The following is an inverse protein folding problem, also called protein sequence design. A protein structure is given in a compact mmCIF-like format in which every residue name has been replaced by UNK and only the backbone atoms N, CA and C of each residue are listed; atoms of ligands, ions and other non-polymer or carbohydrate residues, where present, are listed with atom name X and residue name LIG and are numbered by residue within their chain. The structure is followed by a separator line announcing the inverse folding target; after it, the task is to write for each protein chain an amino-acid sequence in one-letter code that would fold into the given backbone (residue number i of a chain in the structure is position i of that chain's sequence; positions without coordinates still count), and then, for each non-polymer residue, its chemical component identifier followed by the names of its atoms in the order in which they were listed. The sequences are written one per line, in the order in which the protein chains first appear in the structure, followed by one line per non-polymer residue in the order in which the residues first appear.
data_IF_265981707449
#
_entry.id   IF_265981707449
#
_cell.length_a   1.000
_cell.length_b   1.000
_cell.length_c   1.000
_cell.angle_alpha   90.00
_cell.angle_beta   90.00
_cell.angle_gamma   90.00
#
_symmetry.space_group_name_H-M   'P 1'
#
loop_
_entity.id
_entity.type
_entity.pdbx_description
1 polymer ?
#
# COMPACT_ATOMS: atom_id res chain seq x y z
N UNK A 1 -46.65 -47.57 -2.82
CA UNK A 1 -45.26 -47.59 -2.76
C UNK A 1 -45.00 -47.00 -0.86
N UNK A 2 -44.04 -47.73 -0.08
CA UNK A 2 -44.18 -47.48 1.03
C UNK A 2 -44.13 -47.01 1.72
N UNK A 3 -44.18 -46.65 2.99
CA UNK A 3 -43.65 -45.24 3.79
C UNK A 3 -42.88 -45.78 5.06
N UNK A 4 -41.94 -45.20 5.26
CA UNK A 4 -41.30 -44.94 7.34
C UNK A 4 -39.85 -44.96 7.28
N UNK A 5 -39.74 -43.48 8.15
CA UNK A 5 -39.58 -42.70 9.10
C UNK A 5 -37.74 -43.34 9.87
N UNK A 6 -37.25 -42.48 9.53
CA UNK A 6 -35.82 -42.20 10.49
C UNK A 6 -35.70 -43.39 11.84
N UNK A 7 -34.47 -43.80 12.41
CA UNK A 7 -34.09 -43.64 13.54
C UNK A 7 -32.59 -43.41 13.73
N UNK A 8 -32.44 -42.84 14.59
CA UNK A 8 -30.92 -42.47 15.09
C UNK A 8 -30.78 -43.67 16.33
N UNK A 9 -29.50 -44.26 16.62
CA UNK A 9 -29.35 -44.65 17.95
C UNK A 9 -27.48 -44.37 18.05
N UNK A 10 -27.28 -44.03 18.97
CA UNK A 10 -25.69 -43.72 19.59
C UNK A 10 -25.53 -45.08 20.13
N UNK A 11 -23.65 -44.54 20.39
CA UNK A 11 -22.93 -45.35 21.57
C UNK A 11 -23.57 -46.74 21.98
N UNK A 12 -21.98 -47.44 22.02
CA UNK A 12 -21.49 -47.86 23.11
C UNK A 12 -20.09 -48.42 23.14
N UNK A 13 -19.15 -47.92 23.96
CA UNK A 13 -17.75 -47.73 24.18
C UNK A 13 -18.16 -49.04 24.84
N UNK A 14 -16.50 -49.37 24.71
CA UNK A 14 -16.14 -50.65 25.71
C UNK A 14 -14.42 -50.85 25.52
N UNK A 15 -13.84 -50.22 26.66
CA UNK A 15 -12.98 -50.19 27.30
C UNK A 15 -12.48 -51.71 26.94
N UNK A 16 -11.09 -52.03 26.81
CA UNK A 16 -9.90 -52.90 26.93
C UNK A 16 -8.57 -52.66 27.41
N UNK A 17 -8.23 -52.53 27.97
CA UNK A 17 -6.94 -52.43 28.40
C UNK A 17 -5.45 -53.28 28.14
N UNK A 18 -4.59 -52.86 27.22
CA UNK A 18 -3.38 -53.60 26.81
C UNK A 18 -3.35 -55.09 26.74
N UNK A 19 -1.75 -55.29 26.09
CA UNK A 19 -0.75 -54.89 26.30
C UNK A 19 -0.30 -54.11 24.89
N UNK A 20 1.28 -53.10 25.63
CA UNK A 20 1.77 -52.82 24.27
C UNK A 20 2.62 -53.45 23.65
N UNK A 21 2.46 -53.60 22.39
CA UNK A 21 3.71 -53.82 21.41
C UNK A 21 4.69 -53.29 20.95
N UNK A 22 5.52 -52.46 21.28
CA UNK A 22 6.40 -51.73 20.51
C UNK A 22 6.97 -51.86 19.15
N UNK A 23 5.84 -52.17 18.21
CA UNK A 23 6.28 -51.89 16.63
C UNK A 23 7.12 -50.36 16.42
N UNK A 24 8.54 -50.53 16.33
CA UNK A 24 9.22 -49.87 15.22
C UNK A 24 8.92 -49.62 14.42
N UNK A 25 7.94 -48.45 14.00
CA UNK A 25 7.70 -48.30 12.49
C UNK A 25 8.34 -47.11 11.68
N UNK A 26 9.61 -47.81 10.91
CA UNK A 26 10.13 -46.92 10.56
C UNK A 26 9.52 -45.73 9.84
N UNK A 27 10.18 -44.26 10.14
CA UNK A 27 9.71 -42.81 10.08
C UNK A 27 9.48 -42.98 8.41
N UNK A 28 8.81 -43.14 7.92
CA UNK A 28 8.18 -42.53 6.54
C UNK A 28 7.95 -41.29 7.28
N UNK A 29 8.57 -40.65 6.80
CA UNK A 29 8.45 -38.87 6.98
C UNK A 29 8.46 -38.68 5.51
N UNK A 30 6.66 -39.01 4.95
CA UNK A 30 5.91 -38.04 4.10
C UNK A 30 5.80 -37.08 4.26
N UNK A 31 7.25 -36.30 4.08
CA UNK A 31 6.95 -34.86 4.27
C UNK A 31 5.51 -34.27 3.57
N UNK A 32 4.60 -34.31 4.91
CA UNK A 32 3.17 -33.41 4.30
C UNK A 32 4.13 -32.06 4.33
N UNK A 33 4.33 -31.61 3.36
CA UNK A 33 4.57 -30.00 2.66
C UNK A 33 3.61 -29.09 4.17
N UNK A 34 4.41 -28.76 4.93
CA UNK A 34 3.52 -27.92 6.05
C UNK A 34 2.62 -26.26 5.07
N UNK A 35 1.26 -26.87 5.37
CA UNK A 35 0.65 -26.59 4.48
C UNK A 35 0.69 -24.94 5.50
N UNK A 36 1.45 -23.89 4.74
CA UNK A 36 1.02 -22.48 5.50
C UNK A 36 0.14 -21.94 5.80
N UNK A 37 -0.33 -22.04 7.28
CA UNK A 37 -1.73 -21.16 7.90
C UNK A 37 -1.82 -20.12 6.79
N UNK A 38 -2.56 -20.05 6.50
CA UNK A 38 -3.39 -18.61 5.94
C UNK A 38 -3.35 -17.17 6.98
N UNK A 39 -2.47 -16.23 6.24
CA UNK A 39 -2.77 -15.50 7.25
C UNK A 39 -4.02 -14.42 7.74
N UNK A 40 -4.10 -14.17 6.36
CA UNK A 40 -5.99 -13.80 6.21
C UNK A 40 -6.53 -13.68 5.05
N UNK A 41 -7.30 -12.61 5.18
CA UNK A 41 -7.73 -12.45 3.49
C UNK A 41 -7.83 -11.15 2.82
N UNK A 42 -7.47 -11.32 1.71
CA UNK A 42 -7.28 -9.90 0.84
C UNK A 42 -8.29 -10.19 -0.15
N UNK A 43 -8.41 -8.72 -0.65
CA UNK A 43 -9.68 -8.71 -1.84
C UNK A 43 -8.76 -7.78 -2.70
N UNK A 44 -8.79 -8.15 -3.97
CA UNK A 44 -8.11 -7.20 -4.78
C UNK A 44 -9.29 -6.47 -5.51
N UNK A 45 -8.91 -5.13 -5.50
CA UNK A 45 -9.86 -4.32 -6.55
C UNK A 45 -8.96 -3.07 -7.47
N UNK A 46 -9.65 -2.61 -8.55
CA UNK A 46 -9.10 -1.65 -9.25
C UNK A 46 -9.86 -0.92 -9.76
N UNK A 47 -10.17 0.70 -9.96
CA UNK A 47 -11.28 1.53 -10.02
C UNK A 47 -11.10 1.66 -12.19
N UNK A 48 -9.63 1.33 -12.46
CA UNK A 48 -9.23 1.47 -13.49
C UNK A 48 -8.78 0.38 -14.37
N UNK A 49 -9.43 -0.97 -14.04
CA UNK A 49 -9.50 -1.91 -14.95
C UNK A 49 -9.87 -3.26 -14.10
N UNK A 50 -10.67 -3.73 -14.79
CA UNK A 50 -11.71 -4.89 -14.75
C UNK A 50 -10.99 -6.37 -14.69
N UNK A 51 -9.53 -6.35 -14.38
CA UNK A 51 -8.40 -7.31 -14.07
C UNK A 51 -6.75 -6.54 -13.36
N UNK A 52 -6.52 -7.24 -12.71
CA UNK A 52 -5.60 -7.75 -12.22
C UNK A 52 -4.56 -8.29 -12.48
N UNK A 53 -3.15 -8.12 -13.04
CA UNK A 53 -1.84 -9.11 -13.25
C UNK A 53 -1.59 -9.83 -11.77
N UNK A 54 -1.23 -10.84 -12.31
CA UNK A 54 -0.53 -11.74 -11.48
C UNK A 54 0.97 -12.32 -11.57
N UNK A 55 2.11 -12.37 -10.83
CA UNK A 55 2.73 -12.99 -10.90
C UNK A 55 3.77 -14.20 -10.54
N UNK A 56 4.16 -14.84 -11.16
CA UNK A 56 5.26 -16.17 -10.66
C UNK A 56 6.08 -15.82 -9.49
N UNK A 57 6.95 -16.45 -9.25
CA UNK A 57 8.05 -15.84 -7.90
C UNK A 57 9.60 -15.17 -8.99
N UNK A 58 9.59 -15.22 -10.12
CA UNK A 58 10.58 -15.12 -11.09
C UNK A 58 10.09 -13.41 -11.40
N UNK A 59 8.87 -12.77 -10.85
CA UNK A 59 8.52 -11.70 -11.76
C UNK A 59 8.25 -11.52 -12.99
N UNK A 60 7.81 -13.13 -13.55
CA UNK A 60 7.26 -13.12 -15.30
C UNK A 60 5.91 -13.18 -14.61
N UNK A 61 4.91 -11.97 -15.20
CA UNK A 61 3.43 -11.57 -15.51
C UNK A 61 3.08 -13.23 -16.17
N UNK A 62 2.44 -13.97 -14.95
CA UNK A 62 1.73 -14.91 -15.66
C UNK A 62 0.47 -14.45 -17.05
N UNK A 63 0.00 -14.86 -17.63
CA UNK A 63 -1.21 -14.33 -18.29
C UNK A 63 -2.68 -15.06 -17.76
N UNK A 64 -2.38 -15.14 -16.31
CA UNK A 64 -3.46 -14.88 -15.55
C UNK A 64 -3.90 -13.61 -15.31
N UNK A 65 -5.02 -13.47 -15.57
CA UNK A 65 -5.85 -12.40 -15.14
C UNK A 65 -6.73 -12.42 -14.37
N UNK A 66 -7.17 -11.86 -13.04
CA UNK A 66 -7.38 -12.35 -12.13
C UNK A 66 -9.17 -10.91 -12.01
N UNK A 67 -10.43 -11.67 -12.09
CA UNK A 67 -11.41 -10.55 -11.53
C UNK A 67 -11.28 -9.51 -10.90
N UNK A 68 -11.79 -8.24 -10.47
CA UNK A 68 -12.13 -7.11 -9.95
C UNK A 68 -12.70 -7.80 -8.62
N UNK A 69 -12.48 -7.52 -7.32
CA UNK A 69 -13.59 -8.06 -6.37
C UNK A 69 -13.40 -9.42 -6.07
N UNK A 70 -12.33 -10.22 -6.19
CA UNK A 70 -12.08 -11.56 -6.00
C UNK A 70 -10.78 -11.80 -4.81
N UNK A 71 -11.46 -12.39 -3.98
CA UNK A 71 -10.92 -12.40 -2.86
C UNK A 71 -10.00 -13.65 -2.42
N UNK A 72 -8.98 -13.76 -1.96
CA UNK A 72 -8.28 -15.05 -1.57
C UNK A 72 -7.28 -15.25 -0.01
N UNK A 73 -7.20 -15.87 -0.23
CA UNK A 73 -6.54 -16.78 1.89
C UNK A 73 -4.45 -15.67 1.19
N UNK A 74 -4.52 -15.25 1.97
CA UNK A 74 -2.92 -14.59 1.63
C UNK A 74 -1.77 -15.67 2.95
N UNK A 75 -0.30 -15.64 2.12
CA UNK A 75 0.36 -16.00 2.94
C UNK A 75 1.93 -15.54 3.22
N UNK A 76 1.64 -15.05 4.62
CA UNK A 76 3.03 -14.25 4.90
C UNK A 76 2.97 -13.04 4.59
N UNK A 77 4.27 -12.31 4.95
CA UNK A 77 4.74 -10.86 4.73
C UNK A 77 5.14 -10.65 3.41
N UNK A 78 5.22 -9.95 2.79
CA UNK A 78 5.05 -9.06 1.18
C UNK A 78 6.07 -8.95 0.49
N UNK A 79 6.04 -9.66 -0.60
CA UNK A 79 7.65 -9.90 -1.12
C UNK A 79 7.88 -9.23 -2.76
N UNK A 80 9.40 -8.15 -2.20
CA UNK A 80 9.09 -7.74 -4.16
C UNK A 80 10.03 -8.61 -5.15
N UNK A 81 8.28 -8.21 -6.26
CA UNK A 81 8.62 -9.46 -7.12
C UNK A 81 8.62 -8.12 -8.50
N UNK A 82 9.11 -8.32 -9.08
CA UNK A 82 8.92 -7.41 -10.65
C UNK A 82 8.90 -5.77 -10.28
N UNK A 83 9.81 -5.45 -9.06
CA UNK A 83 9.84 -3.72 -8.82
C UNK A 83 8.66 -3.59 -8.08
N UNK A 84 7.83 -4.96 -8.06
CA UNK A 84 6.77 -3.77 -6.92
C UNK A 84 6.24 -5.19 -5.59
N UNK A 85 6.20 -4.39 -4.56
CA UNK A 85 5.51 -5.24 -3.29
C UNK A 85 4.17 -6.40 -3.64
N UNK A 86 4.84 -7.65 -3.51
CA UNK A 86 3.48 -8.38 -3.91
C UNK A 86 3.04 -9.26 -2.55
N UNK A 87 1.95 -9.47 -2.85
CA UNK A 87 1.38 -10.72 -1.36
C UNK A 87 1.46 -11.97 -2.17
N UNK A 88 1.33 -13.47 -1.31
CA UNK A 88 1.51 -14.92 -1.84
C UNK A 88 -0.06 -14.97 -1.46
N UNK A 89 -0.59 -15.68 -2.85
CA UNK A 89 -1.96 -15.88 -2.55
C UNK A 89 -2.22 -17.80 -2.86
N UNK A 90 -1.00 -17.78 -3.67
CA UNK A 90 -1.10 -19.57 -4.03
C UNK A 90 0.43 -19.96 -4.40
N UNK A 91 0.67 -21.23 -4.68
CA UNK A 91 1.97 -21.63 -5.04
C UNK A 91 2.20 -20.74 -6.37
N UNK A 92 3.13 -19.87 -6.44
CA UNK A 92 3.74 -19.69 -7.47
C UNK A 92 2.72 -18.72 -8.18
N UNK A 93 2.02 -17.71 -7.28
CA UNK A 93 1.11 -16.86 -7.66
C UNK A 93 1.13 -15.74 -6.58
N UNK A 94 0.91 -14.43 -7.01
CA UNK A 94 1.53 -13.10 -6.08
C UNK A 94 0.70 -12.01 -7.10
N UNK A 95 0.19 -11.15 -5.65
CA UNK A 95 -0.98 -10.21 -6.21
C UNK A 95 0.15 -8.85 -6.02
N UNK A 96 -0.20 -7.54 -6.71
CA UNK A 96 0.41 -6.71 -6.22
C UNK A 96 -0.45 -6.18 -4.65
N UNK A 97 0.50 -5.36 -3.86
CA UNK A 97 0.37 -4.71 -2.97
C UNK A 97 -1.29 -3.62 -3.31
N UNK A 98 -0.55 -2.75 -4.12
CA UNK A 98 -1.40 -1.69 -4.76
C UNK A 98 -2.68 -2.00 -5.19
N UNK A 99 -2.83 -3.42 -5.90
CA UNK A 99 -4.30 -3.64 -6.32
C UNK A 99 -4.74 -4.12 -5.43
N UNK A 100 -4.81 -3.77 -3.74
CA UNK A 100 -5.34 -4.23 -2.73
C UNK A 100 -6.66 -3.55 -2.50
N UNK A 101 -7.48 -3.95 -2.40
CA UNK A 101 -8.75 -3.04 -1.67
C UNK A 101 -9.25 -3.28 -0.28
N UNK A 102 -9.16 -4.45 0.16
CA UNK A 102 -9.64 -4.72 1.46
C UNK A 102 -9.05 -5.86 2.16
N UNK A 103 -8.75 -5.69 3.36
CA UNK A 103 -7.79 -6.65 4.19
C UNK A 103 -8.67 -7.66 5.45
N UNK A 104 -9.30 -8.81 5.38
CA UNK A 104 -9.97 -9.42 6.18
C UNK A 104 -11.54 -8.59 5.82
N UNK A 105 -11.90 -8.55 4.75
CA UNK A 105 -13.13 -7.60 4.73
C UNK A 105 -13.33 -6.08 5.01
N UNK A 106 -12.36 -5.55 5.75
CA UNK A 106 -12.27 -4.18 5.71
C UNK A 106 -11.69 -3.12 4.88
N UNK A 107 -11.43 -1.80 4.58
CA UNK A 107 -10.71 -0.84 3.91
C UNK A 107 -9.56 -0.91 4.42
N UNK A 108 -8.63 -0.49 3.23
CA UNK A 108 -7.04 -0.91 4.07
C UNK A 108 -6.21 0.35 3.64
N UNK A 109 -4.71 0.90 4.31
CA UNK A 109 -4.55 1.43 3.76
C UNK A 109 -2.74 0.68 4.05
N UNK A 110 -2.08 1.22 2.59
CA UNK A 110 -0.54 0.68 2.28
C UNK A 110 0.54 1.80 2.96
N UNK A 111 1.64 1.16 3.29
CA UNK A 111 2.42 1.50 4.26
C UNK A 111 3.49 1.68 3.21
N UNK A 112 3.79 2.77 2.87
CA UNK A 112 5.10 3.54 1.69
C UNK A 112 6.32 3.27 2.53
N UNK A 113 6.29 3.58 3.35
CA UNK A 113 8.06 3.64 4.94
C UNK A 113 7.29 2.70 5.99
N UNK A 114 8.48 2.57 6.54
CA UNK A 114 8.06 1.67 8.32
C UNK A 114 7.93 2.99 8.92
N UNK A 115 6.71 2.90 9.54
CA UNK A 115 5.65 3.61 10.27
C UNK A 115 5.86 2.86 11.91
N UNK A 116 6.15 4.09 12.56
CA UNK A 116 5.49 3.67 13.91
C UNK A 116 4.03 3.62 14.25
N UNK A 117 3.34 2.95 14.94
CA UNK A 117 2.39 3.37 15.05
C UNK A 117 2.30 4.42 16.64
N UNK A 118 1.24 5.22 17.06
CA UNK A 118 1.21 6.30 17.95
C UNK A 118 -0.31 6.03 18.38
N UNK A 119 -0.21 6.26 19.74
CA UNK A 119 -1.92 6.72 20.19
C UNK A 119 -2.28 7.77 20.34
N UNK A 120 -3.54 8.10 20.81
CA UNK A 120 -4.08 9.26 20.52
C UNK A 120 -3.55 10.62 21.22
N UNK A 121 -2.46 10.62 21.92
CA UNK A 121 -1.46 11.75 22.44
C UNK A 121 -0.61 11.68 21.59
N UNK A 122 0.02 10.94 20.80
CA UNK A 122 1.30 10.72 19.68
C UNK A 122 2.50 10.08 20.61
N UNK A 123 2.54 9.66 21.43
CA UNK A 123 3.42 8.40 22.29
C UNK A 123 3.14 7.20 21.03
N UNK A 124 4.66 6.54 20.89
CA UNK A 124 4.28 5.06 20.06
C UNK A 124 3.83 4.14 21.28
N UNK A 125 3.06 3.67 20.36
CA UNK A 125 2.60 2.19 21.19
C UNK A 125 3.09 1.25 21.30
N UNK A 126 3.65 0.04 22.47
CA UNK A 126 4.20 -0.71 23.03
C UNK A 126 3.30 -1.87 22.58
N UNK A 127 4.29 -2.61 22.43
CA UNK A 127 4.08 -3.86 22.97
C UNK A 127 5.08 -5.23 23.00
N UNK A 128 4.88 -5.57 24.39
CA UNK A 128 6.04 -6.22 24.87
C UNK A 128 6.99 -5.78 25.27
N UNK A 129 6.88 -4.78 25.42
CA UNK A 129 8.26 -3.76 25.66
C UNK A 129 9.13 -3.47 24.55
N UNK A 130 8.25 -3.32 22.97
CA UNK A 130 8.90 -2.78 22.07
C UNK A 130 8.12 -2.34 21.09
N UNK A 131 8.21 -1.29 20.45
CA UNK A 131 7.63 -0.25 19.51
C UNK A 131 7.10 -1.00 18.48
N UNK A 132 5.57 -0.42 18.07
CA UNK A 132 4.63 -1.16 17.22
C UNK A 132 5.49 -0.64 16.21
N UNK A 133 5.92 -1.43 15.26
CA UNK A 133 6.58 -0.96 13.81
C UNK A 133 5.85 -1.53 12.65
N UNK A 134 4.81 -0.84 11.72
CA UNK A 134 4.47 -1.51 10.90
C UNK A 134 5.38 -1.60 9.54
N UNK A 135 5.95 -2.35 8.76
CA UNK A 135 6.97 -2.42 8.11
C UNK A 135 6.36 -1.93 6.72
N UNK A 136 7.33 -1.13 6.05
CA UNK A 136 7.33 -0.95 4.43
C UNK A 136 6.61 -1.93 3.93
N UNK A 137 6.11 -1.81 2.89
CA UNK A 137 4.56 -2.44 2.30
C UNK A 137 3.73 -2.96 2.67
N UNK A 138 3.70 -3.08 4.23
CA UNK A 138 2.58 -4.13 4.40
C UNK A 138 1.11 -3.23 4.81
N UNK A 139 -0.05 -4.21 4.67
CA UNK A 139 -0.98 -3.13 4.83
C UNK A 139 -1.70 -3.30 6.02
N UNK A 140 -2.66 -2.41 6.58
CA UNK A 140 -3.15 -2.42 8.09
C UNK A 140 -4.77 -1.35 7.42
N UNK A 141 -5.90 -2.55 8.14
CA UNK A 141 -7.29 -1.37 8.43
C UNK A 141 -7.27 -0.35 8.63
N UNK A 142 -7.96 0.41 8.52
CA UNK A 142 -8.33 1.67 8.82
C UNK A 142 -9.52 2.07 9.76
N UNK A 143 -9.78 3.08 10.34
CA UNK A 143 -11.53 2.97 10.54
C UNK A 143 -12.39 4.45 10.56
N UNK A 144 -11.29 5.14 9.86
CA UNK A 144 -11.63 6.68 9.58
C UNK A 144 -13.08 6.53 8.53
N UNK A 145 -13.60 7.55 7.93
CA UNK A 145 -14.72 7.77 6.82
C UNK A 145 -13.90 8.61 6.07
N UNK A 146 -14.55 8.48 4.75
CA UNK A 146 -14.06 8.65 3.15
C UNK A 146 -15.33 10.10 2.95
N UNK A 147 -14.84 11.26 2.79
CA UNK A 147 -15.51 12.60 2.37
C UNK A 147 -14.88 13.15 1.49
N UNK A 148 -15.86 14.02 0.30
CA UNK A 148 -14.73 14.76 -0.66
C UNK A 148 -14.02 15.55 -0.01
N UNK A 149 -12.73 15.74 -0.29
CA UNK A 149 -11.84 16.99 -0.67
C UNK A 149 -12.17 17.83 -0.47
N UNK A 150 -10.98 18.72 0.83
CA UNK A 150 -10.96 19.98 1.07
C UNK A 150 -9.66 20.37 -0.04
N UNK A 151 -9.46 21.85 -0.47
CA UNK A 151 -8.71 21.70 -1.47
C UNK A 151 -6.63 21.58 -0.69
N UNK A 152 -6.96 21.82 0.68
CA UNK A 152 -5.47 21.30 1.37
C UNK A 152 -5.82 19.93 2.08
N UNK A 153 -6.40 19.17 1.76
CA UNK A 153 -6.67 17.67 2.03
C UNK A 153 -5.40 16.55 1.42
N UNK A 154 -4.76 15.99 2.11
CA UNK A 154 -4.44 14.77 1.21
C UNK A 154 -5.52 13.76 0.95
N UNK A 155 -5.43 13.30 -0.57
CA UNK A 155 -6.97 13.13 -1.54
C UNK A 155 -6.29 11.81 -2.26
N UNK A 156 -7.10 11.02 -2.13
CA UNK A 156 -6.93 10.00 -4.01
C UNK A 156 -8.16 10.06 -4.54
N UNK A 157 -8.12 9.94 -5.91
CA UNK A 157 -9.01 10.09 -6.84
C UNK A 157 -9.68 8.75 -6.73
N UNK A 158 -11.14 8.53 -6.91
CA UNK A 158 -11.57 7.92 -7.43
C UNK A 158 -12.23 7.92 -8.72
N UNK A 159 -13.51 7.04 -9.20
CA UNK A 159 -14.06 6.98 -10.70
C UNK A 159 -14.34 8.45 -11.06
N UNK A 160 -13.89 9.21 -12.25
CA UNK A 160 -14.90 10.49 -12.73
C UNK A 160 -13.81 11.60 -11.93
N UNK A 161 -12.97 11.06 -11.63
CA UNK A 161 -11.13 11.95 -11.00
C UNK A 161 -12.45 12.96 -9.55
N UNK A 162 -13.04 12.43 -9.00
CA UNK A 162 -13.22 12.80 -7.60
C UNK A 162 -12.65 12.42 -6.75
N UNK A 163 -12.15 13.75 -6.30
CA UNK A 163 -10.94 13.92 -5.25
C UNK A 163 -11.82 13.57 -3.61
N UNK A 164 -11.53 12.12 -2.82
CA UNK A 164 -11.90 11.91 -1.98
C UNK A 164 -11.07 12.05 -0.71
N UNK A 165 -11.17 12.40 0.45
CA UNK A 165 -10.21 12.38 1.64
C UNK A 165 -10.72 11.08 2.70
N UNK A 166 -9.46 10.50 3.51
CA UNK A 166 -9.84 9.83 4.21
C UNK A 166 -9.85 10.36 5.77
N UNK A 167 -10.42 10.33 6.47
CA UNK A 167 -10.50 11.66 7.93
C UNK A 167 -9.38 11.22 8.28
N UNK A 168 -8.71 12.62 8.62
CA UNK A 168 -6.93 12.47 9.79
C UNK A 168 -7.44 12.86 11.18
N UNK A 169 -6.67 12.91 11.56
CA UNK A 169 -6.74 13.41 13.34
C UNK A 169 -5.03 13.96 13.35
N UNK A 170 -5.03 15.23 13.67
CA UNK A 170 -3.64 16.34 14.07
C UNK A 170 -3.66 15.84 15.69
N UNK A 171 -2.34 15.08 15.61
CA UNK A 171 -1.34 15.15 16.57
C UNK A 171 -0.40 15.56 16.38
N UNK A 172 0.08 16.91 17.68
CA UNK A 172 1.21 17.19 17.70
C UNK A 172 2.12 18.11 16.24
N UNK A 173 0.64 18.42 15.52
CA UNK A 173 0.82 19.22 14.42
C UNK A 173 1.43 18.51 13.50
N UNK A 174 1.18 17.22 13.12
CA UNK A 174 1.01 16.21 12.38
C UNK A 174 -0.72 15.67 11.95
N UNK A 175 -0.98 15.25 10.68
CA UNK A 175 -1.99 14.53 10.63
C UNK A 175 -1.61 12.77 10.38
N UNK A 176 -2.74 12.28 10.95
CA UNK A 176 -2.76 10.52 11.04
C UNK A 176 -4.04 10.21 10.97
N UNK A 177 -4.17 8.54 10.13
CA UNK A 177 -5.39 7.97 9.81
C UNK A 177 -5.30 7.29 11.35
N UNK A 178 -6.33 6.83 11.46
CA UNK A 178 -6.50 5.94 12.51
C UNK A 178 -7.11 4.67 12.50
N UNK A 179 -6.44 3.26 13.10
CA UNK A 179 -5.90 2.36 12.56
C UNK A 179 -7.13 1.23 13.68
N UNK A 180 -7.84 1.95 14.18
CA UNK A 180 -8.02 1.41 15.92
C UNK A 180 -7.92 1.27 16.65
N UNK A 181 -8.70 1.25 18.13
CA UNK A 181 -8.14 0.43 19.16
C UNK A 181 -7.07 1.93 19.46
N UNK A 182 -7.83 3.19 19.55
CA UNK A 182 -6.54 4.29 19.59
C UNK A 182 -5.40 4.46 18.97
N UNK A 183 -5.14 3.36 17.90
CA UNK A 183 -3.56 4.05 17.29
C UNK A 183 -3.57 4.60 16.18
N UNK A 184 -2.73 4.90 15.98
CA UNK A 184 -2.83 5.82 14.70
C UNK A 184 -1.29 6.07 13.87
N UNK A 185 -1.12 6.08 12.30
CA UNK A 185 -0.16 5.97 11.41
C UNK A 185 -0.24 7.46 10.82
N UNK A 186 1.20 7.71 11.14
CA UNK A 186 0.93 9.29 9.72
C UNK A 186 0.58 9.18 8.37
N UNK A 187 0.21 9.97 8.57
CA UNK A 187 -0.67 10.05 6.75
C UNK A 187 0.32 9.95 6.23
N UNK A 188 1.99 11.38 6.06
CA UNK A 188 2.89 10.48 5.08
C UNK A 188 3.71 9.17 5.07
N UNK A 189 3.23 8.15 5.58
CA UNK A 189 4.00 6.85 5.72
C UNK A 189 3.27 6.61 4.86
N UNK A 190 1.87 6.84 3.87
CA UNK A 190 0.98 5.86 3.39
C UNK A 190 1.23 6.42 2.26
N UNK A 191 0.84 5.21 1.13
CA UNK A 191 0.97 5.56 -0.39
C UNK A 191 -0.24 5.06 -0.81
N UNK A 192 -1.20 4.58 -0.75
CA UNK A 192 -2.68 4.17 -0.95
C UNK A 192 -3.75 4.15 -0.04
N UNK A 193 -4.72 4.21 -0.22
CA UNK A 193 -6.53 4.23 0.26
C UNK A 193 -7.38 3.37 0.12
N UNK A 194 -7.40 1.95 -0.05
CA UNK A 194 -8.40 0.79 -0.76
C UNK A 194 -7.92 0.94 -2.10
N UNK A 195 -6.71 0.64 -2.68
CA UNK A 195 -5.76 0.52 -3.87
C UNK A 195 -6.23 1.63 -4.45
N UNK A 196 -6.37 2.94 -3.82
CA UNK A 196 -6.02 4.69 -4.58
C UNK A 196 -4.57 5.17 -4.36
N UNK A 197 -3.91 5.57 -5.80
CA UNK A 197 -2.74 6.19 -4.65
C UNK A 197 -3.51 7.49 -4.14
N UNK A 198 -2.55 7.44 -2.58
CA UNK A 198 -2.93 8.85 -1.84
C UNK A 198 -1.83 9.84 -2.60
N UNK A 199 -2.09 11.32 -1.99
CA UNK A 199 -2.22 12.63 -2.93
C UNK A 199 -1.85 13.23 -1.71
N UNK A 200 -0.52 14.13 -1.16
CA UNK A 200 -0.79 15.47 -0.61
C UNK A 200 -1.27 16.64 -1.82
N UNK A 201 -1.84 17.54 -0.61
CA UNK A 201 -2.42 18.62 -1.27
C UNK A 201 -1.05 19.75 -2.34
N UNK A 202 -0.23 19.53 -1.41
CA UNK A 202 1.13 20.16 -1.41
C UNK A 202 2.43 19.62 -0.83
N UNK A 203 3.68 19.42 -1.14
CA UNK A 203 5.01 18.91 -0.43
C UNK A 203 5.82 20.21 -0.38
N UNK A 204 6.89 20.22 0.60
CA UNK A 204 7.94 20.92 0.38
C UNK A 204 9.15 20.03 -0.16
N UNK A 205 9.93 20.51 -1.16
CA UNK A 205 11.40 19.58 -1.44
C UNK A 205 12.35 20.20 -1.75
N UNK A 206 13.57 20.12 -1.30
CA UNK A 206 14.79 20.07 -1.49
C UNK A 206 15.62 20.43 -2.64
N UNK A 207 15.91 21.67 -3.32
CA UNK A 207 16.27 21.68 -4.53
C UNK A 207 18.15 21.20 -4.00
N UNK A 208 18.30 19.89 -5.59
CA UNK A 208 19.86 19.93 -5.71
C UNK A 208 20.69 20.95 -6.64
N UNK A 209 21.36 20.06 -7.14
CA UNK A 209 22.60 20.56 -7.81
C UNK A 209 21.95 20.83 -9.34
N UNK A 210 21.50 21.51 -10.55
CA UNK A 210 21.36 20.95 -11.32
C UNK A 210 22.49 20.98 -12.25
N UNK A 211 23.29 20.06 -13.42
CA UNK A 211 24.19 20.27 -14.20
C UNK A 211 25.58 20.43 -12.91
N UNK A 212 26.04 20.11 -11.43
CA UNK A 212 26.74 20.58 -10.52
C UNK A 212 26.76 22.29 -10.50
N UNK A 213 26.04 22.89 -10.99
CA UNK A 213 25.74 24.10 -10.61
C UNK A 213 24.99 24.57 -9.66
N UNK A 214 25.20 25.72 -8.55
CA UNK A 214 24.33 26.05 -7.82
C UNK A 214 22.84 26.64 -7.94
N UNK A 215 22.66 27.11 -9.97
CA UNK A 215 21.40 27.67 -10.17
C UNK A 215 20.91 26.60 -10.36
N UNK A 216 19.68 26.77 -10.24
CA UNK A 216 18.69 25.52 -10.55
C UNK A 216 17.55 26.24 -11.83
N UNK A 217 17.46 25.98 -12.93
CA UNK A 217 16.43 26.57 -14.03
C UNK A 217 15.15 26.17 -13.34
N UNK A 218 14.14 27.03 -13.86
CA UNK A 218 12.81 26.66 -13.80
C UNK A 218 12.61 26.56 -14.86
N UNK A 219 11.20 25.93 -15.36
CA UNK A 219 10.22 25.70 -16.59
C UNK A 219 8.89 26.12 -16.62
N UNK A 220 8.77 26.66 -17.80
CA UNK A 220 7.22 26.15 -17.89
C UNK A 220 6.74 24.67 -17.94
N UNK A 221 5.33 24.88 -18.65
CA UNK A 221 4.41 23.88 -18.60
C UNK A 221 4.84 22.72 -19.84
N UNK A 222 5.66 23.29 -21.03
CA UNK A 222 5.54 23.05 -21.95
C UNK A 222 7.44 22.26 -21.75
N UNK A 223 7.82 22.35 -20.76
CA UNK A 223 9.61 22.36 -20.52
C UNK A 223 10.58 23.12 -21.09
N UNK A 224 10.23 24.35 -21.12
CA UNK A 224 11.06 24.83 -21.75
C UNK A 224 11.63 26.26 -20.45
N UNK A 225 12.90 26.65 -20.18
CA UNK A 225 13.54 27.24 -19.33
C UNK A 225 13.07 28.75 -19.25
N UNK A 226 12.39 29.11 -18.28
CA UNK A 226 12.04 30.20 -18.23
C UNK A 226 13.28 31.51 -17.16
N UNK A 227 13.03 32.66 -17.76
CA UNK A 227 14.29 33.66 -16.94
C UNK A 227 14.54 33.24 -15.35
N UNK A 228 13.42 32.91 -14.20
CA UNK A 228 13.33 32.57 -13.09
C UNK A 228 14.59 31.46 -12.64
N UNK A 229 15.58 31.54 -11.75
CA UNK A 229 16.32 30.72 -11.32
C UNK A 229 16.33 30.47 -9.77
N UNK A 230 16.46 29.27 -9.77
CA UNK A 230 15.96 29.01 -7.88
C UNK A 230 17.81 28.53 -7.56
N UNK A 231 18.03 28.44 -6.03
CA UNK A 231 19.21 28.26 -5.61
C UNK A 231 19.16 26.88 -5.04
N UNK A 232 20.09 25.74 -5.33
CA UNK A 232 20.46 24.32 -4.55
C UNK A 232 20.08 24.77 -3.19
N UNK A 233 19.75 23.91 -2.34
CA UNK A 233 19.21 23.66 -1.22
C UNK A 233 18.58 24.69 -0.72
N UNK A 234 17.43 25.59 -1.72
CA UNK A 234 16.35 26.21 -0.98
C UNK A 234 15.21 25.01 -1.09
N UNK A 235 14.48 25.32 -0.31
CA UNK A 235 12.95 24.37 0.23
C UNK A 235 11.85 25.21 -0.91
N UNK A 236 11.14 24.40 -1.69
CA UNK A 236 10.49 24.81 -2.22
C UNK A 236 8.93 24.14 -2.05
N UNK A 237 7.83 24.82 -1.86
CA UNK A 237 6.46 24.61 -2.18
C UNK A 237 6.40 23.99 -3.27
N UNK A 238 5.75 22.42 -3.55
CA UNK A 238 4.94 22.20 -4.80
C UNK A 238 3.95 21.13 -4.84
N UNK A 239 2.71 21.61 -5.61
CA UNK A 239 1.31 21.10 -5.53
C UNK A 239 0.72 20.18 -6.90
N UNK A 240 2.11 19.83 -7.59
CA UNK A 240 1.20 18.86 -8.97
C UNK A 240 2.39 18.31 -9.40
N UNK A 241 2.21 17.68 -10.07
CA UNK A 241 3.17 17.40 -11.51
C UNK A 241 2.68 17.04 -12.75
N UNK A 242 3.74 17.10 -13.68
CA UNK A 242 3.49 17.46 -15.54
C UNK A 242 4.57 16.13 -15.96
N UNK A 243 4.18 15.31 -16.48
CA UNK A 243 5.02 14.36 -17.34
C UNK A 243 4.97 15.46 -18.85
N UNK A 244 6.09 15.28 -19.18
CA UNK A 244 6.10 16.03 -20.99
C UNK A 244 6.56 15.32 -21.56
N UNK A 245 7.25 15.32 -22.84
CA UNK A 245 7.92 14.66 -23.85
C UNK A 245 8.42 15.98 -24.63
N UNK A 246 9.95 15.89 -24.11
CA UNK A 246 10.91 16.71 -25.17
C UNK A 246 11.76 16.09 -26.12
N UNK A 247 11.37 15.73 -27.58
CA UNK A 247 11.81 14.89 -27.97
C UNK A 247 12.08 13.35 -27.42
N UNK A 248 12.92 12.41 -27.81
CA UNK A 248 13.71 11.36 -27.09
C UNK A 248 13.31 11.02 -25.54
N UNK A 249 13.87 12.71 -24.74
CA UNK A 249 13.88 12.69 -23.24
C UNK A 249 12.65 12.65 -22.54
N UNK A 250 11.75 12.29 -21.77
CA UNK A 250 10.51 12.53 -20.71
C UNK A 250 11.17 13.39 -19.35
N UNK A 251 10.86 14.62 -19.54
CA UNK A 251 10.90 15.05 -18.50
C UNK A 251 9.96 14.80 -16.77
N UNK A 252 9.96 14.82 -15.72
CA UNK A 252 9.11 14.76 -14.85
C UNK A 252 8.96 16.09 -13.83
N UNK A 253 8.26 16.89 -14.25
CA UNK A 253 8.24 18.43 -13.65
C UNK A 253 7.30 18.76 -12.42
N UNK A 254 7.47 18.90 -11.71
CA UNK A 254 6.88 19.77 -10.10
C UNK A 254 6.94 21.30 -10.49
N UNK A 255 5.64 21.32 -10.05
CA UNK A 255 4.44 22.35 -9.88
C UNK A 255 4.85 23.47 -8.68
N UNK A 256 5.68 24.35 -8.73
CA UNK A 256 5.83 25.36 -7.78
C UNK A 256 4.31 26.60 -7.13
N UNK A 257 4.04 25.67 -6.08
CA UNK A 257 2.77 26.27 -5.46
C UNK A 257 2.62 27.47 -5.80
N UNK A 258 1.81 27.90 -6.12
CA UNK A 258 0.62 29.16 -6.71
C UNK A 258 1.47 29.96 -7.59
N UNK A 259 2.49 29.47 -8.51
CA UNK A 259 2.95 29.83 -9.62
C UNK A 259 2.56 28.62 -11.03
N UNK A 260 2.56 29.20 -11.96
CA UNK A 260 2.76 28.43 -13.44
C UNK A 260 4.27 28.15 -13.68
N UNK A 261 4.76 27.70 -13.00
CA UNK A 261 6.19 27.43 -13.42
C UNK A 261 6.46 26.07 -12.35
N UNK A 262 7.76 25.31 -13.56
CA UNK A 262 7.94 24.25 -12.48
C UNK A 262 9.90 23.85 -12.05
N UNK A 263 9.81 22.89 -11.56
CA UNK A 263 10.99 22.83 -11.18
C UNK A 263 11.45 21.32 -12.12
N UNK A 264 12.76 20.69 -12.56
CA UNK A 264 12.44 19.05 -13.08
C UNK A 264 12.66 18.36 -11.74
N UNK A 265 12.13 17.21 -11.76
CA UNK A 265 12.65 16.06 -10.67
C UNK A 265 14.01 15.90 -10.50
N UNK A 266 14.90 15.54 -11.97
CA UNK A 266 16.22 15.60 -11.68
C UNK A 266 17.12 16.56 -10.78
N UNK A 267 16.49 17.85 -10.54
CA UNK A 267 17.17 18.84 -10.16
C UNK A 267 16.47 18.90 -7.88
N UNK A 268 15.96 18.06 -8.33
CA UNK A 268 15.18 17.67 -6.13
C UNK A 268 16.38 16.95 -5.76
N UNK A 269 17.04 17.47 -4.70
CA UNK A 269 17.86 16.44 -3.75
C UNK A 269 17.18 15.52 -2.73
N UNK A 270 16.00 16.23 -2.11
CA UNK A 270 14.57 15.45 -1.23
C UNK A 270 13.70 14.75 -2.01
N UNK A 271 13.51 14.05 -2.05
CA UNK A 271 12.10 14.21 -2.71
C UNK A 271 11.09 14.48 -1.63
N UNK A 272 9.83 14.40 -2.14
CA UNK A 272 8.56 14.36 -1.35
C UNK A 272 8.49 13.21 -0.39
N UNK A 273 7.89 12.48 0.42
CA UNK A 273 7.47 11.46 1.12
C UNK A 273 6.36 10.82 0.57
N UNK A 274 5.68 11.65 -0.14
CA UNK A 274 3.91 11.59 -0.43
C UNK A 274 3.93 11.65 -1.98
N UNK A 275 3.74 11.56 -3.15
CA UNK A 275 3.25 12.19 -4.29
C UNK A 275 2.29 13.82 -3.63
N UNK A 276 2.59 14.12 -5.10
CA UNK A 276 1.76 15.75 -5.11
C UNK A 276 0.99 15.02 -6.70
N UNK A 277 -0.50 15.28 -6.79
CA UNK A 277 -1.66 14.95 -7.73
C UNK A 277 -0.67 15.41 -9.13
N UNK A 278 -0.71 14.57 -10.60
CA UNK A 278 -0.67 14.95 -11.77
C UNK A 278 -1.70 16.03 -11.93
N UNK A 279 -0.97 17.32 -12.71
CA UNK A 279 -2.08 18.20 -13.61
C UNK A 279 -2.92 17.28 -14.64
N UNK A 280 -3.40 17.49 -14.87
CA UNK A 280 -4.76 17.18 -16.24
C UNK A 280 -4.20 18.01 -17.38
#
# INVERSE_FOLDING_TARGET
MKLIKSISLAAAALSLTAPAIALVNPSITTAQAATKKATGTITVGNNNSSVIGVYNAAGKQKNQRIKNGTTFKYYGAPKLINYEYTYKIAKNKYVPTSAISTLNGKSVLYIANNSYVYDKNGKRVTKNSKRVLLRRSHIVNYTGSIKTAASDAYRFLVNDGKKMALSTKTIKGHQYYNIGKNAYIRVSNVSYVNNEPLYAAYQTVTLGKHSNESKVPVYDAEGKTVSQELTAGSKVSVDRTKTIKNGDQTLILYGIKGQKSYIDMNDIATMPNLAVAPEE
#
